data_IF_148109234351
#
_entry.id   IF_148109234351
#
_cell.length_a   1.000
_cell.length_b   1.000
_cell.length_c   1.000
_cell.angle_alpha   90.00
_cell.angle_beta   90.00
_cell.angle_gamma   90.00
#
_symmetry.space_group_name_H-M   'P 1'
#
loop_
_entity.id
_entity.type
_entity.pdbx_description
1 polymer ?
#
# COMPACT_ATOMS: atom_id res chain seq x y z
N UNK A 1 -19.86 1.72 -10.75
CA UNK A 1 -19.27 0.39 -10.50
C UNK A 1 -18.35 0.03 -9.36
N UNK A 2 -17.49 0.75 -9.22
CA UNK A 2 -16.70 0.72 -8.02
C UNK A 2 -17.50 0.18 -6.47
N UNK A 3 -18.76 1.18 -6.23
CA UNK A 3 -19.78 1.20 -5.47
C UNK A 3 -20.26 -0.26 -4.69
N UNK A 4 -20.85 -1.14 -6.10
CA UNK A 4 -21.47 -2.25 -5.74
C UNK A 4 -20.43 -3.38 -6.01
N UNK A 5 -19.69 -3.56 -4.49
CA UNK A 5 -18.36 -4.50 -5.59
C UNK A 5 -19.07 -5.84 -4.84
N UNK A 6 -20.37 -6.34 -4.32
CA UNK A 6 -21.08 -7.32 -4.45
C UNK A 6 -21.93 -7.89 -5.81
N UNK A 7 -21.67 -7.14 -6.57
CA UNK A 7 -22.73 -7.24 -7.86
C UNK A 7 -21.61 -8.35 -8.84
N UNK A 8 -22.61 -9.57 -9.03
CA UNK A 8 -21.99 -10.79 -9.39
C UNK A 8 -20.47 -10.25 -10.85
N UNK A 9 -20.39 -9.22 -11.43
CA UNK A 9 -19.97 -8.87 -12.20
C UNK A 9 -18.51 -8.53 -11.63
N UNK A 10 -18.32 -7.39 -10.62
CA UNK A 10 -17.51 -7.08 -9.87
C UNK A 10 -16.91 -8.46 -8.95
N UNK A 11 -17.97 -9.28 -8.46
CA UNK A 11 -17.12 -10.63 -7.63
C UNK A 11 -16.43 -11.15 -9.00
N UNK A 12 -16.85 -11.30 -9.44
CA UNK A 12 -15.98 -12.25 -11.10
C UNK A 12 -14.97 -11.54 -11.15
N UNK A 13 -14.98 -10.49 -11.48
CA UNK A 13 -13.75 -9.39 -11.86
C UNK A 13 -12.96 -9.51 -10.97
N UNK A 14 -13.08 -9.18 -9.58
CA UNK A 14 -12.26 -9.60 -8.30
C UNK A 14 -11.70 -10.76 -7.86
N UNK A 15 -12.54 -11.73 -8.32
CA UNK A 15 -11.92 -13.16 -8.42
C UNK A 15 -10.95 -13.62 -9.07
N UNK A 16 -11.13 -13.10 -10.74
CA UNK A 16 -10.09 -13.40 -11.55
C UNK A 16 -8.50 -12.73 -10.84
N UNK A 17 -8.49 -11.14 -10.95
CA UNK A 17 -7.60 -10.62 -10.47
C UNK A 17 -6.80 -11.04 -8.84
N UNK A 18 -7.65 -11.23 -8.09
CA UNK A 18 -6.96 -11.82 -6.65
C UNK A 18 -6.53 -13.04 -6.77
N UNK A 19 -6.61 -14.42 -8.02
CA UNK A 19 -6.20 -15.38 -8.38
C UNK A 19 -4.57 -15.15 -8.85
N UNK A 20 -4.70 -14.17 -9.87
CA UNK A 20 -3.63 -13.23 -10.87
C UNK A 20 -2.75 -12.80 -9.35
N UNK A 21 -3.09 -12.27 -8.70
CA UNK A 21 -2.57 -11.38 -7.74
C UNK A 21 -1.39 -12.07 -6.97
N UNK A 22 -2.20 -13.52 -6.55
CA UNK A 22 -1.40 -14.36 -5.79
C UNK A 22 -0.35 -15.37 -6.22
N UNK A 23 -0.18 -15.36 -7.42
CA UNK A 23 1.13 -16.20 -8.40
C UNK A 23 2.16 -14.99 -8.96
N UNK A 24 2.24 -13.39 -8.37
CA UNK A 24 2.92 -12.26 -8.45
C UNK A 24 3.38 -12.10 -7.22
N UNK A 25 4.50 -11.48 -7.47
CA UNK A 25 5.55 -11.33 -5.90
C UNK A 25 4.43 -10.78 -5.04
N UNK A 26 4.82 -10.29 -4.05
CA UNK A 26 4.23 -9.56 -2.83
C UNK A 26 4.37 -8.34 -3.21
N UNK A 27 5.30 -7.64 -3.49
CA UNK A 27 5.43 -6.01 -4.69
C UNK A 27 5.90 -6.43 -5.60
N UNK A 28 4.87 -5.71 -6.39
CA UNK A 28 4.83 -6.29 -7.75
C UNK A 28 4.76 -4.63 -8.55
N UNK A 29 5.95 -4.50 -9.71
CA UNK A 29 5.24 -3.26 -10.57
C UNK A 29 4.11 -3.14 -11.56
N UNK A 30 3.07 -2.58 -11.58
CA UNK A 30 2.25 -2.46 -12.65
C UNK A 30 2.64 -1.42 -13.28
N UNK A 31 2.17 -1.98 -14.75
CA UNK A 31 2.33 -0.72 -15.83
C UNK A 31 0.79 0.50 -15.85
N UNK A 32 0.04 0.07 -15.49
CA UNK A 32 -1.19 0.54 -15.47
C UNK A 32 -2.42 0.93 -14.42
N UNK A 33 -2.60 2.04 -13.58
CA UNK A 33 -3.42 1.62 -12.04
C UNK A 33 -4.78 0.71 -12.50
N UNK A 34 -4.77 -0.23 -11.45
CA UNK A 34 -6.10 -0.98 -11.87
C UNK A 34 -7.47 -0.42 -12.07
N UNK A 35 -7.55 0.73 -11.06
CA UNK A 35 -8.28 1.61 -11.29
C UNK A 35 -8.13 3.27 -11.55
N UNK A 36 -8.08 3.74 -12.75
CA UNK A 36 -7.24 4.67 -12.89
C UNK A 36 -8.45 6.04 -12.35
N UNK A 37 -10.19 5.88 -12.26
CA UNK A 37 -10.49 6.53 -11.47
C UNK A 37 -10.42 7.26 -10.25
N UNK A 38 -10.25 6.03 -9.29
CA UNK A 38 -9.73 6.26 -7.87
C UNK A 38 -7.70 6.98 -7.40
N UNK A 39 -7.18 5.85 -8.41
CA UNK A 39 -6.01 6.90 -8.87
C UNK A 39 -5.52 8.03 -8.91
N UNK A 40 -6.68 8.46 -10.03
CA UNK A 40 -6.65 9.75 -10.17
C UNK A 40 -6.89 10.83 -8.96
N UNK A 41 -7.73 11.17 -8.51
CA UNK A 41 -8.34 11.20 -7.46
C UNK A 41 -7.56 11.26 -6.24
N UNK A 42 -6.22 10.44 -6.08
CA UNK A 42 -4.88 10.18 -5.27
C UNK A 42 -4.14 10.67 -5.54
N UNK A 43 -4.25 11.84 -6.91
CA UNK A 43 -3.03 12.54 -7.14
C UNK A 43 -2.30 11.56 -8.18
N UNK A 44 -2.56 10.59 -9.03
CA UNK A 44 -2.24 9.85 -10.06
C UNK A 44 -2.57 11.13 -11.01
N UNK A 45 -1.25 10.83 -12.27
CA UNK A 45 -1.16 11.70 -13.50
C UNK A 45 -0.72 10.70 -14.06
N UNK A 46 -1.22 10.38 -15.54
CA UNK A 46 -0.52 9.70 -16.59
C UNK A 46 0.56 10.49 -17.57
N UNK A 47 1.64 10.45 -16.80
CA UNK A 47 2.89 11.33 -17.26
C UNK A 47 4.04 10.10 -16.62
N UNK A 48 5.22 10.95 -17.03
CA UNK A 48 6.49 10.19 -16.35
C UNK A 48 7.03 10.88 -15.41
N UNK A 49 7.37 9.81 -14.73
CA UNK A 49 7.75 9.78 -13.64
C UNK A 49 6.80 9.31 -11.68
N UNK A 50 5.43 9.41 -12.70
CA UNK A 50 4.58 8.45 -11.73
C UNK A 50 4.82 6.77 -12.29
N UNK A 51 4.63 6.14 -10.58
CA UNK A 51 5.22 4.65 -11.05
C UNK A 51 3.75 4.33 -10.04
N UNK A 52 3.37 3.17 -10.12
CA UNK A 52 2.63 2.35 -9.79
C UNK A 52 2.70 1.22 -8.96
N UNK A 53 2.82 0.59 -7.81
CA UNK A 53 3.58 -0.74 -7.54
C UNK A 53 2.28 -1.23 -6.86
N UNK A 54 2.01 -2.60 -6.83
CA UNK A 54 1.03 -3.54 -6.21
C UNK A 54 1.62 -4.14 -4.74
N UNK A 55 0.90 -4.22 -4.04
CA UNK A 55 1.59 -4.64 -2.82
C UNK A 55 0.43 -5.88 -2.46
N UNK A 56 0.51 -7.13 -1.62
CA UNK A 56 0.43 -7.78 -0.95
C UNK A 56 0.48 -7.96 0.63
N UNK A 57 -0.48 -7.66 1.09
CA UNK A 57 -0.41 -7.33 2.96
C UNK A 57 -1.34 -8.86 3.28
N UNK A 58 -1.20 -9.91 4.17
CA UNK A 58 -1.22 -10.97 4.96
C UNK A 58 -2.38 -9.90 6.09
N UNK A 59 -3.56 -10.54 6.15
CA UNK A 59 -4.56 -9.82 6.86
C UNK A 59 -4.22 -11.14 8.16
N UNK A 60 -5.10 -10.08 8.82
CA UNK A 60 -5.30 -10.63 10.15
C UNK A 60 -4.63 -9.50 11.23
N UNK A 61 -4.23 -9.48 12.85
CA UNK A 61 -3.79 -9.20 13.37
C UNK A 61 -2.28 -9.93 13.41
N UNK A 62 -1.34 -9.11 14.16
CA UNK A 62 -0.07 -9.61 14.60
C UNK A 62 0.64 -9.66 15.88
N UNK A 63 0.76 -11.34 15.64
CA UNK A 63 1.00 -12.14 17.10
C UNK A 63 2.55 -11.12 17.51
N UNK A 64 2.16 -11.28 19.19
CA UNK A 64 3.54 -10.64 19.57
C UNK A 64 4.70 -12.05 19.79
N UNK A 65 6.25 -11.10 19.00
CA UNK A 65 7.02 -12.24 19.06
C UNK A 65 7.52 -12.18 20.02
N UNK A 66 7.15 -13.29 20.59
CA UNK A 66 8.25 -14.20 22.03
C UNK A 66 8.70 -15.79 21.66
N UNK A 67 9.60 -16.17 21.83
CA UNK A 67 9.86 -17.31 21.85
C UNK A 67 8.85 -17.88 23.06
N UNK A 68 8.09 -19.35 22.57
CA UNK A 68 7.21 -19.97 22.73
C UNK A 68 5.90 -19.32 23.28
N UNK A 69 5.92 -18.48 23.05
CA UNK A 69 4.59 -17.54 23.66
C UNK A 69 4.72 -16.77 25.59
N UNK A 70 6.02 -16.87 25.71
CA UNK A 70 6.11 -17.07 26.98
C UNK A 70 6.75 -15.56 27.21
N UNK A 71 5.81 -14.78 27.61
CA UNK A 71 6.00 -13.30 28.40
C UNK A 71 6.63 -12.94 30.15
N UNK A 72 6.86 -12.27 30.34
CA UNK A 72 7.29 -12.40 31.96
C UNK A 72 7.08 -10.92 32.27
N UNK A 73 6.94 -10.44 33.30
CA UNK A 73 6.25 -9.75 34.06
C UNK A 73 5.03 -9.84 34.26
N UNK A 74 3.72 -8.15 34.65
CA UNK A 74 2.78 -8.39 35.13
C UNK A 74 1.95 -9.03 34.00
N UNK A 75 0.61 -9.73 34.57
CA UNK A 75 -0.29 -10.48 34.08
C UNK A 75 -0.88 -9.95 32.77
N UNK A 76 -0.98 -8.38 33.25
CA UNK A 76 -1.50 -7.48 31.50
C UNK A 76 -1.04 -7.81 30.38
N UNK A 77 0.46 -7.57 30.18
CA UNK A 77 1.44 -8.00 29.25
C UNK A 77 1.48 -8.98 28.46
N UNK A 78 0.85 -10.46 29.73
CA UNK A 78 0.94 -11.54 29.03
C UNK A 78 0.26 -12.09 27.82
N UNK A 79 -0.35 -11.20 26.92
CA UNK A 79 -1.65 -11.78 26.13
C UNK A 79 -0.74 -11.70 24.82
N UNK A 80 -0.63 -12.87 24.03
CA UNK A 80 0.41 -12.96 22.86
C UNK A 80 -0.46 -12.77 21.26
N UNK A 81 -1.98 -13.20 21.36
CA UNK A 81 -2.68 -13.28 20.11
C UNK A 81 -3.29 -12.30 19.74
N UNK A 82 -4.45 -11.94 20.92
CA UNK A 82 -5.25 -10.83 20.86
C UNK A 82 -4.70 -9.16 20.41
N UNK A 83 -3.58 -9.10 19.94
CA UNK A 83 -2.76 -7.75 20.16
C UNK A 83 -3.55 -7.54 18.58
N UNK A 84 -4.02 -6.23 18.23
CA UNK A 84 -4.33 -5.71 17.28
C UNK A 84 -3.23 -4.82 17.11
N UNK A 85 -2.92 -4.72 15.52
CA UNK A 85 -1.87 -3.63 15.15
C UNK A 85 -2.16 -1.96 15.37
N UNK A 86 -1.82 -1.22 15.74
CA UNK A 86 -2.01 0.48 15.66
C UNK A 86 -1.98 0.94 14.42
N UNK A 87 -0.76 0.04 13.68
CA UNK A 87 -1.28 0.77 12.01
C UNK A 87 -2.12 -0.28 11.12
N UNK A 88 -2.40 0.40 10.87
CA UNK A 88 -3.35 -0.12 9.37
C UNK A 88 -2.87 -0.47 8.62
N UNK A 89 -3.19 -1.89 7.71
CA UNK A 89 -2.55 -2.69 6.91
C UNK A 89 -1.85 -1.79 5.65
N UNK A 90 -2.90 -0.82 5.37
CA UNK A 90 -2.77 0.63 3.43
C UNK A 90 -1.07 0.72 4.18
N UNK A 91 -0.90 1.46 5.10
CA UNK A 91 0.10 1.65 5.89
C UNK A 91 1.44 1.03 5.49
N UNK A 92 1.14 -0.04 6.36
CA UNK A 92 1.95 -1.30 6.09
C UNK A 92 2.52 -1.61 4.35
N UNK A 93 1.89 -1.48 3.81
CA UNK A 93 1.88 -1.85 2.54
C UNK A 93 2.24 -0.36 1.71
N UNK A 94 2.28 1.02 2.04
CA UNK A 94 3.08 1.94 1.70
C UNK A 94 4.62 1.86 1.84
N UNK A 95 4.52 1.48 3.33
CA UNK A 95 6.02 1.52 4.50
C UNK A 95 6.81 0.54 3.15
N UNK A 96 5.91 -1.02 3.12
CA UNK A 96 6.50 -2.08 2.42
C UNK A 96 7.42 -1.66 1.18
N UNK A 97 6.80 -0.46 -0.07
CA UNK A 97 7.22 -0.45 -0.90
C UNK A 97 8.03 0.76 -1.20
N UNK A 98 7.66 1.98 0.03
CA UNK A 98 9.24 2.63 0.16
C UNK A 98 10.50 2.36 0.92
N UNK A 99 10.64 1.01 1.31
CA UNK A 99 11.90 0.41 1.56
C UNK A 99 12.64 -0.51 0.21
N UNK A 100 11.56 -1.00 -0.35
CA UNK A 100 11.66 -1.61 -1.69
C UNK A 100 12.56 -0.72 -2.38
N UNK A 101 11.51 1.04 -2.70
CA UNK A 101 11.96 1.55 -4.02
C UNK A 101 12.40 3.20 -2.96
N UNK A 102 13.55 3.03 -2.36
CA UNK A 102 14.11 4.06 -1.67
C UNK A 102 14.71 5.16 -2.32
N UNK A 103 14.88 5.18 -3.55
CA UNK A 103 14.95 6.62 -4.57
C UNK A 103 13.18 7.50 -4.93
N UNK A 104 12.18 6.61 -4.69
CA UNK A 104 11.15 7.09 -5.22
C UNK A 104 10.54 7.63 -3.77
N UNK A 105 9.25 8.65 -4.17
CA UNK A 105 8.37 8.99 -3.43
C UNK A 105 7.03 8.44 -3.16
N UNK A 106 6.47 7.82 -2.33
CA UNK A 106 4.68 7.35 -1.84
C UNK A 106 4.24 8.66 -1.86
N UNK A 107 3.30 8.91 -2.60
CA UNK A 107 2.47 9.87 -3.46
C UNK A 107 1.36 9.08 -1.72
N UNK A 108 0.73 8.12 -1.99
CA UNK A 108 -0.82 7.48 -1.71
C UNK A 108 -0.99 6.42 -2.29
N UNK A 109 -1.56 5.49 -1.62
CA UNK A 109 -2.48 4.17 -1.65
C UNK A 109 -3.64 3.73 -1.97
N UNK A 110 -4.13 3.15 -2.74
CA UNK A 110 -5.59 2.42 -2.75
C UNK A 110 -5.94 1.22 -2.68
N UNK A 111 -7.24 0.74 -1.62
CA UNK A 111 -7.35 -1.07 -2.29
C UNK A 111 -8.05 -1.59 -3.22
N UNK A 112 -7.26 -2.30 -3.82
CA UNK A 112 -7.90 -3.20 -5.53
C UNK A 112 -8.70 -4.13 -4.98
N UNK A 113 -8.27 -5.39 -3.80
CA UNK A 113 -8.75 -6.62 -4.07
C UNK A 113 -8.29 -7.03 -2.55
N UNK A 114 -9.20 -8.25 -2.32
CA UNK A 114 -8.66 -8.68 -1.02
C UNK A 114 -9.37 -10.50 -1.08
N UNK A 115 -8.28 -11.40 -0.85
CA UNK A 115 -8.75 -12.71 -0.24
C UNK A 115 -8.84 -13.43 1.20
N UNK A 116 -9.12 -14.03 1.09
CA UNK A 116 -8.65 -14.97 2.91
C UNK A 116 -7.85 -14.68 3.25
N UNK A 117 -6.92 -14.39 2.50
CA UNK A 117 -5.26 -14.48 3.31
C UNK A 117 -4.51 -13.12 3.29
N UNK A 118 -4.96 -12.17 2.25
CA UNK A 118 -4.40 -11.16 1.63
C UNK A 118 -4.86 -9.84 1.52
N UNK A 119 -5.23 -8.38 1.79
CA UNK A 119 -5.16 -7.34 1.21
C UNK A 119 -4.43 -6.88 0.42
N UNK A 120 -4.76 -6.46 -0.93
CA UNK A 120 -4.20 -5.75 -1.95
C UNK A 120 -4.53 -4.40 -2.40
N UNK A 121 -3.11 -3.56 -2.15
CA UNK A 121 -2.82 -2.52 -2.85
C UNK A 121 -2.07 -1.87 -3.50
N UNK A 122 -2.62 -0.67 -4.12
CA UNK A 122 -1.82 -0.27 -5.46
C UNK A 122 -1.25 1.10 -4.27
N UNK A 123 0.21 1.48 -4.74
CA UNK A 123 0.41 2.29 -4.10
C UNK A 123 1.25 3.36 -5.41
N UNK A 124 1.09 4.30 -5.17
CA UNK A 124 1.62 5.52 -6.32
C UNK A 124 2.53 5.72 -5.87
N UNK A 125 3.68 5.94 -6.30
CA UNK A 125 4.78 6.46 -6.21
C UNK A 125 5.22 7.54 -7.22
N UNK A 126 6.30 8.60 -6.72
CA UNK A 126 6.59 9.38 -8.16
C UNK A 126 8.15 9.70 -7.73
N UNK A 127 8.63 9.84 -8.97
CA UNK A 127 9.96 10.33 -8.99
C UNK A 127 10.39 10.99 -8.84
N UNK A 128 11.57 11.93 -8.00
CA UNK A 128 11.58 13.04 -7.67
C UNK A 128 12.91 13.78 -8.82
N UNK A 129 13.47 12.44 -9.16
CA UNK A 129 14.66 12.84 -10.17
C UNK A 129 14.34 13.15 -11.44
N UNK A 130 12.72 12.96 -11.88
CA UNK A 130 12.44 13.21 -13.45
C UNK A 130 12.15 14.71 -13.58
N UNK A 131 12.82 14.88 -15.04
CA UNK A 131 12.12 16.20 -15.52
C UNK A 131 10.48 16.60 -15.23
N UNK A 132 9.86 15.85 -16.01
CA UNK A 132 8.55 16.11 -15.91
C UNK A 132 7.80 15.77 -14.57
N UNK A 133 8.63 15.66 -13.13
CA UNK A 133 8.20 15.36 -12.22
C UNK A 133 8.52 16.91 -11.53
N UNK A 134 9.69 17.42 -11.63
CA UNK A 134 10.32 18.67 -11.01
C UNK A 134 9.72 19.48 -12.09
N UNK A 135 9.47 19.70 -13.01
CA UNK A 135 9.52 21.25 -13.76
C UNK A 135 7.45 21.44 -13.40
N UNK A 136 6.62 20.37 -12.98
CA UNK A 136 5.09 20.39 -12.81
C UNK A 136 4.89 21.26 -11.78
N UNK A 137 4.45 22.48 -11.40
CA UNK A 137 3.86 23.22 -10.18
C UNK A 137 3.28 22.53 -9.28
N UNK A 138 2.33 21.51 -9.40
CA UNK A 138 1.25 20.62 -8.66
C UNK A 138 1.77 19.76 -7.97
N UNK A 139 2.98 18.89 -8.36
CA UNK A 139 3.64 17.97 -7.87
C UNK A 139 5.13 18.13 -7.38
N UNK A 140 5.74 19.17 -7.90
CA UNK A 140 7.40 19.67 -7.30
C UNK A 140 7.61 19.29 -6.41
N UNK A 141 6.71 19.81 -5.18
CA UNK A 141 6.59 20.08 -3.20
C UNK A 141 6.69 18.53 -3.19
N UNK A 142 7.12 17.12 -3.72
CA UNK A 142 7.17 16.04 -3.04
C UNK A 142 8.68 15.91 -3.53
N UNK A 143 9.48 16.77 -4.36
CA UNK A 143 10.96 16.50 -4.64
C UNK A 143 11.78 16.86 -3.45
N UNK A 144 11.00 17.76 -2.95
CA UNK A 144 11.66 18.55 -1.74
C UNK A 144 12.25 17.43 -0.67
N UNK A 145 13.62 17.71 0.23
CA UNK A 145 13.95 16.64 1.00
C UNK A 145 12.96 16.60 2.06
N UNK A 146 12.20 17.56 2.89
CA UNK A 146 11.48 17.05 4.09
C UNK A 146 10.50 16.32 3.38
N UNK A 147 10.04 15.98 2.35
CA UNK A 147 8.85 14.39 1.64
C UNK A 147 9.69 13.36 1.97
N UNK A 148 11.31 13.30 1.94
CA UNK A 148 11.58 11.39 2.40
C UNK A 148 11.07 11.12 3.27
N UNK A 149 10.40 10.20 2.95
CA UNK A 149 10.08 8.75 3.36
C UNK A 149 8.44 8.88 4.21
N UNK A 150 7.52 9.50 3.83
CA UNK A 150 6.63 10.08 3.92
C UNK A 150 5.57 9.35 4.73
N UNK A 151 5.75 8.02 4.22
CA UNK A 151 5.01 6.56 4.89
C UNK A 151 5.40 6.18 6.03
N UNK A 152 6.57 6.40 6.27
CA UNK A 152 7.23 5.82 7.80
C UNK A 152 7.51 6.62 8.87
N UNK A 153 6.47 8.05 8.42
CA UNK A 153 6.40 8.92 9.65
C UNK A 153 4.84 8.85 9.63
N UNK A 154 4.35 8.52 9.03
CA UNK A 154 2.78 8.55 9.17
C UNK A 154 2.32 9.80 7.93
N UNK A 155 2.68 10.23 7.15
CA UNK A 155 1.93 11.71 6.62
C UNK A 155 1.46 11.49 5.14
N UNK A 156 1.30 10.31 5.05
CA UNK A 156 0.64 9.81 3.81
C UNK A 156 -1.35 9.81 4.29
N UNK A 157 -2.02 8.86 3.32
CA UNK A 157 -3.47 9.11 3.97
C UNK A 157 -3.76 7.99 4.43
N UNK A 158 -3.21 7.41 4.67
CA UNK A 158 -3.42 6.15 5.08
C UNK A 158 -3.67 5.75 6.13
#
# INVERSE_FOLDING_TARGET
LWRKKQSDAMRTLLRIRTWEYRQLTAVHRVSRPTRPDKARRLGYKAKQGFVIYRVRIKRGDRKKRVQNGIVYGKPKHQGVRKQKSKRNLRSLAEERVGRRCGGLRVLNSYWVGQDAVHKFYEVILVDPHHNAIRNDPRIQYICKPVHKHREMRGLTSA
#
